data_IF_930707203933
#
_entry.id   IF_930707203933
#
_cell.length_a   1.000
_cell.length_b   1.000
_cell.length_c   1.000
_cell.angle_alpha   90.00
_cell.angle_beta   90.00
_cell.angle_gamma   90.00
#
_symmetry.space_group_name_H-M   'P 1'
#
loop_
_entity.id
_entity.type
_entity.pdbx_description
1 polymer ?
#
# COMPACT_ATOMS: atom_id res chain seq x y z
N UNK A 1 7.15 18.15 -0.75
CA UNK A 1 6.09 17.56 0.32
C UNK A 1 7.00 16.32 0.84
N UNK A 2 7.72 16.57 2.16
CA UNK A 2 7.59 14.41 2.61
C UNK A 2 6.38 14.37 2.82
N UNK A 3 6.22 12.52 2.31
CA UNK A 3 4.55 12.17 3.03
C UNK A 3 4.64 12.08 4.47
N UNK A 4 3.52 12.68 5.10
CA UNK A 4 3.72 12.43 6.55
C UNK A 4 4.49 10.89 6.87
N UNK A 5 4.93 11.07 7.82
CA UNK A 5 5.21 9.30 8.12
C UNK A 5 4.43 8.97 8.99
N UNK A 6 3.94 8.19 8.44
CA UNK A 6 2.77 6.89 9.00
C UNK A 6 3.35 6.08 10.58
N UNK A 7 4.15 6.75 10.87
CA UNK A 7 4.72 5.62 12.09
C UNK A 7 3.73 5.35 13.33
N UNK A 8 2.56 6.01 13.96
CA UNK A 8 1.84 5.80 14.32
C UNK A 8 0.66 4.52 13.81
N UNK A 9 -0.15 4.77 12.57
CA UNK A 9 0.00 3.77 11.98
C UNK A 9 0.55 2.44 11.75
N UNK A 10 1.78 2.53 11.13
CA UNK A 10 2.85 1.41 11.31
C UNK A 10 2.63 0.04 12.79
N UNK A 11 2.88 1.18 13.84
CA UNK A 11 2.66 0.58 14.64
C UNK A 11 1.45 -0.26 15.14
N UNK A 12 0.79 0.27 15.00
CA UNK A 12 -0.71 -0.34 15.31
C UNK A 12 -1.13 -1.45 14.10
N UNK A 13 -0.82 -1.00 13.27
CA UNK A 13 -0.95 -2.44 11.93
C UNK A 13 0.02 -3.16 12.32
N UNK A 14 1.07 -3.38 13.02
CA UNK A 14 2.17 -4.32 13.15
C UNK A 14 1.56 -5.01 14.60
N UNK A 15 0.95 -4.48 15.94
CA UNK A 15 0.64 -5.08 16.92
C UNK A 15 -0.86 -5.77 16.62
N UNK A 16 -1.69 -5.36 15.46
CA UNK A 16 -3.12 -5.42 15.70
C UNK A 16 -3.15 -7.29 14.73
N UNK A 17 -4.38 -7.81 15.22
CA UNK A 17 -4.80 -9.13 14.77
C UNK A 17 -5.75 -8.93 13.73
N UNK A 18 -6.02 -9.94 12.41
CA UNK A 18 -6.74 -10.05 11.76
C UNK A 18 -8.23 -10.35 12.18
N UNK A 19 -9.44 -9.76 11.71
CA UNK A 19 -9.72 -9.27 10.64
C UNK A 19 -9.22 -7.99 10.53
N UNK A 20 -8.39 -7.63 9.36
CA UNK A 20 -7.73 -6.26 9.42
C UNK A 20 -7.97 -5.65 8.06
N UNK A 21 -7.78 -3.98 7.77
CA UNK A 21 -7.78 -3.84 6.34
C UNK A 21 -7.06 -2.54 6.27
N UNK A 22 -5.55 -3.29 5.44
CA UNK A 22 -4.67 -2.33 5.98
C UNK A 22 -4.60 -0.88 4.59
N UNK A 23 -4.25 -0.18 5.02
CA UNK A 23 -4.38 1.13 4.13
C UNK A 23 -3.44 0.99 2.61
N UNK A 24 -4.41 0.65 1.71
CA UNK A 24 -3.30 0.34 0.56
C UNK A 24 -2.19 0.87 -0.37
N UNK A 25 -2.75 2.15 0.05
CA UNK A 25 -1.95 3.70 -0.59
C UNK A 25 -0.60 3.49 0.43
N UNK A 26 -0.56 3.38 1.61
CA UNK A 26 0.46 3.57 2.42
C UNK A 26 1.17 2.48 1.81
N UNK A 27 1.36 1.34 1.42
CA UNK A 27 2.32 0.24 1.39
C UNK A 27 2.39 0.24 -0.08
N UNK A 28 1.44 1.04 -1.12
CA UNK A 28 1.84 1.13 -2.63
C UNK A 28 3.06 2.18 -2.80
N UNK A 29 3.27 3.11 -1.81
CA UNK A 29 4.03 3.99 -1.87
C UNK A 29 5.25 3.75 -1.38
N UNK A 30 5.26 2.91 -0.12
CA UNK A 30 6.95 1.95 0.15
C UNK A 30 7.35 1.33 -1.76
N UNK A 31 6.73 0.77 -1.73
CA UNK A 31 6.44 -0.24 -3.05
C UNK A 31 7.85 1.29 -3.98
N UNK A 32 7.12 2.11 -4.32
CA UNK A 32 7.11 3.22 -5.13
C UNK A 32 8.40 4.26 -4.68
N UNK A 33 8.67 4.19 -3.75
CA UNK A 33 9.64 4.51 -2.78
C UNK A 33 11.02 4.02 -3.02
N UNK A 34 10.73 2.74 -2.96
CA UNK A 34 11.67 1.23 -2.45
C UNK A 34 12.35 1.20 -4.02
N UNK A 35 11.49 1.54 -5.15
CA UNK A 35 11.73 1.40 -6.49
C UNK A 35 12.36 2.66 -6.66
N UNK A 36 12.57 3.64 -6.60
CA UNK A 36 12.76 4.58 -6.83
C UNK A 36 14.57 4.96 -6.02
N UNK A 37 14.62 4.75 -4.86
CA UNK A 37 15.84 4.91 -3.96
C UNK A 37 17.08 3.86 -4.30
N UNK A 38 16.49 2.25 -4.79
CA UNK A 38 17.10 1.05 -4.92
C UNK A 38 17.04 0.89 -6.39
N UNK A 39 18.40 0.60 -7.23
CA UNK A 39 18.14 -0.15 -8.60
C UNK A 39 17.75 -1.77 -8.18
N UNK A 40 16.93 -2.03 -9.61
CA UNK A 40 17.16 -3.93 -9.51
C UNK A 40 18.35 -4.33 -9.34
N UNK A 41 19.76 -3.96 -10.36
CA UNK A 41 20.43 -4.23 -10.53
C UNK A 41 22.10 -3.86 -9.83
N UNK A 42 22.76 -3.94 -8.76
CA UNK A 42 24.09 -2.84 -8.60
C UNK A 42 25.22 -2.61 -9.72
N UNK A 43 25.13 -1.24 -9.50
CA UNK A 43 26.36 -0.45 -10.90
C UNK A 43 27.21 -0.78 -10.30
N UNK A 44 28.18 -1.42 -9.52
CA UNK A 44 29.20 -2.41 -9.11
C UNK A 44 29.31 -3.21 -8.64
N UNK A 45 30.75 -4.53 -8.99
CA UNK A 45 30.76 -6.03 -8.29
C UNK A 45 31.10 -5.13 -6.82
N UNK A 46 29.80 -5.82 -6.06
CA UNK A 46 30.67 -5.80 -4.46
C UNK A 46 32.05 -6.42 -4.97
N UNK A 47 33.04 -5.92 -3.52
CA UNK A 47 34.58 -6.74 -3.22
C UNK A 47 34.40 -7.72 -2.70
N UNK A 48 33.69 -8.41 -2.11
CA UNK A 48 33.21 -9.59 -2.01
C UNK A 48 33.12 -10.99 -2.98
N UNK A 49 32.43 -10.36 -4.02
CA UNK A 49 32.09 -10.84 -4.91
C UNK A 49 33.39 -10.82 -6.47
N UNK A 50 34.10 -9.98 -5.92
CA UNK A 50 35.16 -9.63 -6.91
C UNK A 50 35.99 -10.80 -7.99
N UNK A 51 36.28 -11.91 -7.05
CA UNK A 51 36.87 -13.42 -7.47
C UNK A 51 36.42 -14.00 -8.06
N UNK A 52 34.98 -13.99 -8.06
CA UNK A 52 33.77 -14.73 -8.74
C UNK A 52 33.34 -14.45 -9.70
N UNK A 53 33.48 -13.32 -10.65
CA UNK A 53 32.49 -12.62 -10.74
C UNK A 53 33.13 -12.75 -12.40
N UNK A 54 32.12 -12.62 -13.14
CA UNK A 54 32.55 -13.30 -14.47
C UNK A 54 32.03 -11.64 -15.47
N UNK A 55 32.22 -11.76 -16.54
CA UNK A 55 31.31 -10.36 -17.39
C UNK A 55 30.41 -11.58 -17.94
N UNK A 56 30.51 -12.22 -18.09
CA UNK A 56 29.50 -13.33 -18.92
C UNK A 56 28.30 -13.39 -17.48
N UNK A 57 28.59 -13.72 -16.40
CA UNK A 57 27.29 -13.65 -15.60
C UNK A 57 26.11 -12.55 -15.81
N UNK A 58 26.70 -11.26 -16.35
CA UNK A 58 25.61 -10.61 -16.65
C UNK A 58 25.51 -9.22 -15.22
N UNK A 59 24.16 -8.44 -15.04
CA UNK A 59 24.50 -7.92 -14.09
C UNK A 59 24.02 -8.34 -12.77
N UNK A 60 24.57 -7.79 -11.48
CA UNK A 60 24.19 -7.87 -10.34
C UNK A 60 22.80 -7.56 -9.48
N UNK A 61 21.88 -8.48 -9.35
CA UNK A 61 20.53 -8.23 -8.97
C UNK A 61 20.99 -8.09 -7.31
N UNK A 62 20.23 -6.66 -7.26
CA UNK A 62 20.32 -5.92 -5.99
C UNK A 62 19.40 -7.54 -5.09
N UNK A 63 19.78 -8.21 -4.52
CA UNK A 63 19.32 -8.93 -3.34
C UNK A 63 18.09 -7.95 -2.37
N UNK A 64 18.86 -7.06 -1.65
CA UNK A 64 18.30 -6.47 -0.73
C UNK A 64 16.64 -5.35 -0.95
N UNK A 65 16.85 -5.51 -1.95
CA UNK A 65 15.97 -4.72 -2.74
C UNK A 65 14.67 -6.01 -2.99
N UNK A 66 15.22 -6.21 -3.41
CA UNK A 66 13.64 -7.62 -4.16
C UNK A 66 13.70 -8.14 -2.54
N UNK A 67 14.49 -8.53 -1.87
CA UNK A 67 13.62 -8.84 -0.35
C UNK A 67 12.89 -7.97 0.12
N UNK A 68 13.22 -6.43 -0.08
CA UNK A 68 12.01 -5.62 0.57
C UNK A 68 10.86 -5.44 -0.04
N UNK A 69 10.56 -5.63 -1.02
CA UNK A 69 9.54 -6.21 -1.84
C UNK A 69 8.79 -7.28 -1.51
N UNK A 70 10.39 -8.36 -2.23
CA UNK A 70 9.16 -9.66 -1.27
C UNK A 70 8.76 -9.15 0.09
N UNK A 71 8.92 -8.64 0.92
CA UNK A 71 8.74 -8.80 2.54
C UNK A 71 6.97 -7.91 2.40
N UNK A 72 7.12 -6.94 1.23
CA UNK A 72 5.66 -5.95 1.89
C UNK A 72 4.78 -6.49 0.96
N UNK A 73 5.06 -7.54 -0.44
CA UNK A 73 4.58 -7.97 -0.74
C UNK A 73 3.52 -9.32 -0.31
N UNK A 74 4.54 -10.00 0.31
CA UNK A 74 4.02 -11.38 1.29
C UNK A 74 3.19 -11.03 2.37
N UNK A 75 3.16 -9.85 2.46
CA UNK A 75 2.42 -9.27 4.06
C UNK A 75 0.69 -9.47 3.52
N UNK A 76 0.25 -9.03 2.06
CA UNK A 76 -0.89 -9.11 1.55
C UNK A 76 -1.42 -10.35 1.39
N UNK A 77 -0.28 -11.03 0.51
CA UNK A 77 -0.45 -12.34 0.07
C UNK A 77 -0.97 -13.34 1.35
N UNK A 78 0.27 -13.08 2.41
CA UNK A 78 -0.52 -13.89 3.58
C UNK A 78 -1.82 -13.85 4.30
N UNK A 79 -2.29 -12.46 3.71
CA UNK A 79 -3.96 -12.20 4.68
C UNK A 79 -4.67 -12.50 4.08
N UNK A 80 -4.60 -12.43 2.34
CA UNK A 80 -5.36 -13.03 1.48
C UNK A 80 -6.05 -15.09 1.61
N UNK A 81 -4.27 -15.36 1.55
CA UNK A 81 -4.19 -16.97 1.56
C UNK A 81 -4.45 -17.33 3.12
N UNK A 82 -4.62 -16.56 4.00
CA UNK A 82 -4.86 -17.65 5.45
C UNK A 82 -6.01 -17.82 5.46
N UNK A 83 -6.36 -19.32 5.41
CA UNK A 83 -7.63 -20.31 5.40
C UNK A 83 -8.31 -20.32 6.95
N UNK A 84 -7.67 -19.28 7.89
CA UNK A 84 -7.91 -18.92 9.28
C UNK A 84 -8.97 -18.26 9.14
N UNK A 85 -10.57 -19.04 9.82
CA UNK A 85 -11.57 -17.79 9.95
C UNK A 85 -11.27 -16.12 10.74
N UNK A 86 -10.22 -16.02 11.65
CA UNK A 86 -10.10 -15.23 11.86
C UNK A 86 -9.38 -13.88 10.86
N UNK A 87 -9.01 -14.04 9.56
CA UNK A 87 -8.64 -13.51 8.32
C UNK A 87 -9.49 -12.79 7.67
N UNK A 88 -11.29 -13.62 8.19
CA UNK A 88 -11.98 -12.79 7.37
C UNK A 88 -13.09 -11.85 8.43
N UNK A 89 -13.64 -10.89 8.14
CA UNK A 89 -14.85 -10.48 8.68
C UNK A 89 -16.29 -11.01 8.81
N UNK A 90 -16.52 -11.66 10.07
CA UNK A 90 -17.81 -12.47 10.62
C UNK A 90 -19.02 -11.44 10.25
N UNK A 91 -18.79 -10.26 9.26
CA UNK A 91 -19.90 -9.30 9.17
C UNK A 91 -21.09 -9.80 7.68
N UNK A 92 -22.18 -9.43 8.33
CA UNK A 92 -23.35 -10.35 6.98
C UNK A 92 -23.51 -9.50 6.03
N UNK A 93 -23.90 -9.62 5.30
CA UNK A 93 -24.39 -8.56 3.95
C UNK A 93 -25.88 -8.35 4.13
N UNK A 94 -26.03 -7.49 4.53
CA UNK A 94 -26.94 -6.31 4.13
C UNK A 94 -27.50 -5.95 2.89
N UNK A 95 -28.80 -6.60 1.88
CA UNK A 95 -28.65 -6.17 0.99
C UNK A 95 -29.07 -4.64 0.80
N UNK A 96 -30.01 -4.61 1.99
CA UNK A 96 -30.47 -2.65 1.48
C UNK A 96 -29.34 -2.05 2.04
N UNK A 97 -28.87 -1.72 2.43
CA UNK A 97 -27.36 -1.41 3.05
C UNK A 97 -26.17 -0.94 1.41
N UNK A 98 -26.43 -2.18 1.37
CA UNK A 98 -25.18 -2.41 -0.17
C UNK A 98 -25.75 -1.37 -1.51
N UNK A 99 -27.43 -1.52 -1.43
CA UNK A 99 -27.92 -1.02 -2.32
C UNK A 99 -28.23 0.39 -2.05
N UNK A 100 -28.21 1.28 -1.20
CA UNK A 100 -28.18 2.71 -0.57
C UNK A 100 -27.06 3.12 -0.39
N UNK A 101 -25.57 2.55 -0.27
CA UNK A 101 -24.38 2.34 -0.31
C UNK A 101 -23.82 2.55 -2.29
N UNK A 102 -24.86 2.21 -2.69
CA UNK A 102 -24.51 1.77 -4.08
C UNK A 102 -23.39 1.83 -4.87
N UNK A 103 -22.57 1.28 -4.54
CA UNK A 103 -20.97 1.22 -4.87
C UNK A 103 -20.14 2.37 -5.19
N UNK A 104 -20.71 3.82 -4.59
CA UNK A 104 -20.09 4.93 -4.41
C UNK A 104 -20.28 5.39 -5.95
N UNK A 105 -21.10 5.16 -7.18
CA UNK A 105 -21.57 5.22 -8.33
C UNK A 105 -21.96 6.66 -8.20
N UNK A 106 -22.89 7.62 -7.04
CA UNK A 106 -23.08 8.50 -6.91
C UNK A 106 -22.02 10.05 -5.95
N UNK A 107 -20.72 9.07 -6.34
CA UNK A 107 -20.37 10.42 -5.94
C UNK A 107 -20.19 11.81 -6.80
N UNK A 108 -20.30 12.62 -5.75
CA UNK A 108 -19.53 13.84 -6.21
C UNK A 108 -18.70 15.02 -6.61
N UNK A 109 -18.23 14.89 -7.57
CA UNK A 109 -17.09 15.63 -8.24
C UNK A 109 -16.55 16.73 -7.12
N UNK A 110 -15.61 16.77 -6.85
CA UNK A 110 -14.70 17.79 -6.12
C UNK A 110 -15.51 19.14 -6.07
N UNK A 111 -15.65 19.81 -7.32
CA UNK A 111 -15.68 20.88 -7.86
C UNK A 111 -16.77 20.88 -7.47
N UNK A 112 -18.70 20.08 -7.22
CA UNK A 112 -19.71 20.38 -7.11
C UNK A 112 -19.45 20.26 -5.45
N UNK A 113 -19.13 19.14 -5.06
CA UNK A 113 -18.60 19.32 -3.73
C UNK A 113 -18.71 21.22 -3.26
N UNK A 114 -17.46 21.77 -3.62
CA UNK A 114 -17.30 22.79 -3.09
C UNK A 114 -17.94 24.03 -3.87
N UNK A 115 -18.70 24.26 -4.71
CA UNK A 115 -19.75 24.73 -5.26
C UNK A 115 -20.72 25.34 -4.23
N UNK A 116 -21.50 23.74 -3.62
CA UNK A 116 -22.67 23.41 -2.69
C UNK A 116 -22.17 23.79 -1.44
N UNK A 117 -21.37 23.63 -0.99
CA UNK A 117 -20.40 24.17 0.37
C UNK A 117 -19.94 26.05 0.39
N UNK A 118 -19.58 26.79 -1.46
CA UNK A 118 -19.79 27.98 -1.11
C UNK A 118 -21.24 28.33 -1.14
N UNK A 119 -22.06 27.60 -1.76
CA UNK A 119 -23.46 28.20 -1.62
C UNK A 119 -24.14 28.39 -0.24
N UNK A 120 -23.97 27.15 0.17
CA UNK A 120 -24.43 27.16 1.65
C UNK A 120 -23.79 28.51 2.74
N UNK A 121 -22.11 28.44 2.63
CA UNK A 121 -22.16 29.58 3.40
C UNK A 121 -22.66 31.52 2.63
N UNK A 122 -23.10 31.69 1.38
CA UNK A 122 -23.96 33.02 1.75
C UNK A 122 -24.85 32.48 1.86
N UNK A 123 -25.62 31.73 1.97
CA UNK A 123 -27.09 31.68 2.30
C UNK A 123 -27.02 31.85 3.94
N UNK A 124 -26.11 31.43 4.86
CA UNK A 124 -26.20 31.46 6.09
C UNK A 124 -25.44 33.10 7.00
N UNK A 125 -25.49 33.81 5.87
CA UNK A 125 -24.52 35.56 6.09
C UNK A 125 -26.01 36.73 4.99
#
# INVERSE_FOLDING_TARGET
MQPPHFSTYRRELAESSPPLIPYLGLTLQNLIVLDQVNPVFLSKVPEAMAATYQEAHGPIVNFWRCWKHFLIIDFFVKQENSDTRAAHYDIKKDRDVLDFIGDFKSAYPDFALRELINRRKRQAT
#
